data_IF_643684246859
#
_entry.id   IF_643684246859
#
_cell.length_a   1.000
_cell.length_b   1.000
_cell.length_c   1.000
_cell.angle_alpha   90.00
_cell.angle_beta   90.00
_cell.angle_gamma   90.00
#
_symmetry.space_group_name_H-M   'P 1'
#
loop_
_entity.id
_entity.type
_entity.pdbx_description
1 polymer ?
#
# COMPACT_ATOMS: atom_id res chain seq x y z
N UNK A 1 12.31 8.59 -4.60
CA UNK A 1 11.16 9.83 -4.92
C UNK A 1 12.17 11.15 -4.42
N UNK A 2 12.25 12.03 -5.12
CA UNK A 2 12.46 13.46 -4.68
C UNK A 2 11.79 13.95 -3.74
N UNK A 3 12.30 14.87 -2.48
CA UNK A 3 11.35 16.05 -1.41
C UNK A 3 11.03 16.93 -2.63
N UNK A 4 11.09 16.94 -3.47
CA UNK A 4 10.79 18.31 -4.43
C UNK A 4 9.22 18.11 -4.64
N UNK A 5 8.46 16.24 -4.98
CA UNK A 5 7.64 16.15 -5.62
C UNK A 5 6.60 15.58 -3.99
N UNK A 6 7.17 16.14 -2.85
CA UNK A 6 5.88 16.46 -1.80
C UNK A 6 5.37 17.72 -1.49
N UNK A 7 4.64 17.90 -2.91
CA UNK A 7 3.55 18.97 -3.03
C UNK A 7 2.52 18.89 -3.42
N UNK A 8 1.38 19.77 -2.43
CA UNK A 8 -0.10 19.75 -3.01
C UNK A 8 -0.21 19.70 -4.34
N UNK A 9 0.43 20.62 -5.13
CA UNK A 9 0.37 20.85 -6.35
C UNK A 9 0.89 19.71 -7.64
N UNK A 10 1.75 18.82 -7.24
CA UNK A 10 2.36 17.65 -7.93
C UNK A 10 0.78 16.37 -7.56
N UNK A 11 0.19 16.79 -6.47
CA UNK A 11 -0.67 15.65 -5.72
C UNK A 11 -1.67 16.00 -6.62
N UNK A 12 -2.59 17.12 -6.77
CA UNK A 12 -3.56 17.52 -7.56
C UNK A 12 -3.43 17.11 -9.03
N UNK A 13 -2.04 17.50 -9.60
CA UNK A 13 -1.51 17.20 -11.26
C UNK A 13 -2.17 15.77 -11.43
N UNK A 14 -1.46 15.29 -10.69
CA UNK A 14 -1.43 13.56 -10.55
C UNK A 14 -3.21 13.19 -10.76
N UNK A 15 -3.86 13.70 -9.55
CA UNK A 15 -5.08 13.22 -9.83
C UNK A 15 -6.02 13.92 -10.36
N UNK A 16 -5.98 14.69 -11.18
CA UNK A 16 -6.76 15.62 -12.58
C UNK A 16 -6.13 14.50 -13.85
N UNK A 17 -4.90 13.89 -13.64
CA UNK A 17 -5.21 13.33 -14.55
C UNK A 17 -5.15 11.55 -14.78
N UNK A 18 -5.63 11.02 -13.65
CA UNK A 18 -5.98 9.84 -12.89
C UNK A 18 -4.64 8.65 -12.91
N UNK A 19 -3.56 9.58 -12.67
CA UNK A 19 -1.80 9.06 -12.68
C UNK A 19 -2.08 8.61 -10.98
N UNK A 20 -1.70 7.00 -10.71
CA UNK A 20 -1.06 6.93 -9.22
C UNK A 20 0.45 6.97 -8.93
N UNK A 21 0.09 7.59 -8.23
CA UNK A 21 1.32 8.28 -7.86
C UNK A 21 1.70 6.74 -6.88
N UNK A 22 3.26 6.26 -6.88
CA UNK A 22 4.07 5.12 -6.39
C UNK A 22 4.44 5.10 -4.91
N UNK A 23 3.48 4.75 -4.06
CA UNK A 23 4.12 4.46 -2.50
C UNK A 23 5.43 3.49 -2.31
N UNK A 24 6.14 4.14 -1.86
CA UNK A 24 7.29 3.81 -1.82
C UNK A 24 7.77 3.21 -0.08
N UNK A 25 7.32 2.18 -0.05
CA UNK A 25 7.01 1.64 1.07
C UNK A 25 8.64 1.58 1.90
N UNK A 26 8.85 1.08 3.10
CA UNK A 26 10.07 0.89 3.78
C UNK A 26 11.58 1.01 3.07
N UNK A 27 11.15 2.41 2.38
CA UNK A 27 12.39 3.22 1.76
C UNK A 27 13.03 4.55 1.99
N UNK A 28 13.97 4.53 2.15
CA UNK A 28 14.74 6.32 2.23
C UNK A 28 14.51 7.33 1.65
N UNK A 29 13.22 7.35 0.24
CA UNK A 29 12.52 7.93 -0.34
C UNK A 29 11.66 8.57 0.36
N UNK A 30 11.26 9.99 0.49
CA UNK A 30 10.00 10.22 0.37
C UNK A 30 8.86 9.52 0.52
N UNK A 31 7.97 9.31 1.44
CA UNK A 31 6.91 8.33 1.17
C UNK A 31 5.62 9.17 0.68
N UNK A 32 4.87 8.96 -0.16
CA UNK A 32 3.51 9.67 -0.85
C UNK A 32 2.53 8.63 -0.71
N UNK A 33 1.70 8.54 0.22
CA UNK A 33 0.45 7.49 0.22
C UNK A 33 -1.24 8.62 -0.37
N UNK A 34 -1.30 9.03 -0.76
CA UNK A 34 -2.06 9.69 -1.02
C UNK A 34 -2.70 8.96 -2.32
N UNK A 35 -4.07 9.16 -2.59
CA UNK A 35 -4.87 8.49 -3.98
C UNK A 35 -5.30 9.42 -4.74
N UNK A 36 -4.33 8.97 -5.58
CA UNK A 36 -4.38 9.68 -7.10
C UNK A 36 -5.02 9.01 -8.11
N UNK A 37 -5.39 7.57 -8.56
CA UNK A 37 -6.01 7.16 -9.19
C UNK A 37 -7.19 6.16 -8.75
N UNK A 38 -7.48 5.73 -9.57
CA UNK A 38 -9.19 4.59 -9.11
C UNK A 38 -8.59 3.21 -9.12
N UNK A 39 -7.14 3.71 -8.75
CA UNK A 39 -5.90 2.05 -8.16
C UNK A 39 -4.62 2.79 -7.71
N UNK A 40 -4.28 1.68 -6.33
CA UNK A 40 -3.06 2.12 -5.70
C UNK A 40 -1.56 1.23 -6.27
N UNK A 41 -0.29 1.62 -6.12
CA UNK A 41 0.57 0.97 -6.62
C UNK A 41 1.79 1.15 -5.35
N UNK A 42 2.22 0.10 -5.23
CA UNK A 42 2.96 0.12 -3.87
C UNK A 42 4.58 -0.64 -4.20
N UNK A 43 5.19 -0.16 -3.84
CA UNK A 43 6.97 -0.67 -3.58
C UNK A 43 7.48 -0.96 -2.22
N UNK A 44 7.55 -1.73 -2.12
CA UNK A 44 8.53 -2.50 -0.56
C UNK A 44 9.56 -2.76 -0.57
N UNK A 45 10.45 -2.33 -0.03
CA UNK A 45 12.21 -2.94 -0.32
C UNK A 45 12.99 -3.42 1.15
N UNK A 46 12.27 -3.55 1.63
CA UNK A 46 12.70 -3.69 3.45
C UNK A 46 12.87 -5.24 3.86
N UNK A 47 12.84 -6.23 2.83
CA UNK A 47 13.62 -7.38 2.73
C UNK A 47 14.52 -7.62 3.43
N UNK A 48 14.84 -8.65 4.19
CA UNK A 48 16.05 -8.94 4.99
C UNK A 48 16.42 -10.54 5.20
N UNK A 49 18.12 -10.85 4.99
CA UNK A 49 18.54 -12.44 5.34
C UNK A 49 18.36 -12.62 6.74
N UNK A 50 18.21 -11.76 7.72
CA UNK A 50 17.53 -12.52 9.26
C UNK A 50 16.43 -12.76 9.42
N UNK A 51 15.70 -12.73 8.40
CA UNK A 51 14.17 -13.02 8.14
C UNK A 51 13.62 -14.03 7.31
N UNK A 52 13.62 -15.10 7.79
CA UNK A 52 13.10 -16.69 6.78
C UNK A 52 11.97 -16.35 5.90
N UNK A 53 11.21 -15.17 6.19
CA UNK A 53 9.94 -14.97 5.10
C UNK A 53 10.45 -14.04 4.81
N UNK A 54 11.75 -13.49 4.40
CA UNK A 54 12.17 -12.15 3.70
C UNK A 54 11.82 -10.45 5.09
N UNK A 55 10.91 -10.49 5.55
CA UNK A 55 10.00 -9.81 6.88
C UNK A 55 9.72 -10.39 7.74
N UNK A 56 9.79 -9.68 8.88
CA UNK A 56 9.18 -10.31 10.23
C UNK A 56 7.62 -10.10 10.10
N UNK A 57 6.68 -10.81 10.74
CA UNK A 57 5.54 -11.39 10.29
C UNK A 57 4.56 -9.90 10.81
N UNK A 58 5.12 -9.33 12.01
CA UNK A 58 4.40 -8.13 12.31
C UNK A 58 4.40 -7.25 10.95
N UNK A 59 5.78 -7.12 10.38
CA UNK A 59 5.79 -5.80 9.23
C UNK A 59 5.01 -6.31 8.00
N UNK A 60 4.74 -7.67 7.52
CA UNK A 60 4.07 -8.60 6.02
C UNK A 60 2.41 -7.58 6.55
N UNK A 61 1.83 -8.09 8.22
CA UNK A 61 0.44 -8.11 8.49
C UNK A 61 0.34 -6.74 8.45
N UNK A 62 0.96 -5.32 8.97
CA UNK A 62 0.71 -4.04 8.45
C UNK A 62 1.22 -3.75 7.37
N UNK A 63 1.42 -4.01 6.52
CA UNK A 63 1.37 -4.43 4.49
C UNK A 63 0.09 -5.03 4.34
N UNK A 64 -0.46 -5.91 4.67
CA UNK A 64 -1.51 -6.38 4.16
C UNK A 64 -2.68 -5.84 4.88
N UNK A 65 -2.73 -5.39 6.04
CA UNK A 65 -3.54 -4.46 6.95
C UNK A 65 -3.48 -2.65 5.66
N UNK A 66 -2.78 -2.70 5.23
CA UNK A 66 -2.83 -1.59 4.55
C UNK A 66 -3.29 -1.56 3.22
N UNK A 67 -2.85 -2.56 2.68
CA UNK A 67 -3.39 -2.87 1.12
C UNK A 67 -5.42 -3.43 1.00
N UNK A 68 -5.67 -3.90 2.86
CA UNK A 68 -7.06 -3.64 2.38
C UNK A 68 -7.85 -2.47 2.46
N UNK A 69 -6.80 -1.45 3.59
CA UNK A 69 -7.53 -0.44 3.75
C UNK A 69 -7.42 0.36 2.59
N UNK A 70 -6.49 0.86 1.54
CA UNK A 70 -6.41 1.07 0.12
C UNK A 70 -7.42 -0.07 -0.52
N UNK A 71 -8.07 -0.82 -0.80
CA UNK A 71 -8.64 -1.32 -1.20
C UNK A 71 -10.32 -1.01 -0.86
N UNK A 72 -10.45 -0.57 0.21
CA UNK A 72 -11.77 0.12 0.59
C UNK A 72 -12.04 1.39 0.60
N UNK A 73 -11.05 2.49 -0.21
CA UNK A 73 -10.97 3.49 -0.25
C UNK A 73 -10.29 4.64 0.64
N UNK A 74 -9.51 4.32 1.65
CA UNK A 74 -8.47 4.77 3.12
C UNK A 74 -7.24 4.53 3.03
N UNK A 75 -6.67 5.94 3.11
CA UNK A 75 -5.47 6.40 2.80
C UNK A 75 -4.70 5.31 4.41
N UNK A 76 -3.87 4.62 4.67
CA UNK A 76 -3.72 4.14 5.99
C UNK A 76 -3.15 5.04 6.81
N UNK A 77 -3.13 5.16 8.29
CA UNK A 77 -3.20 6.52 9.21
C UNK A 77 -1.96 6.41 9.34
N UNK A 78 -1.04 5.35 9.16
CA UNK A 78 0.40 5.58 9.75
C UNK A 78 1.67 5.44 8.30
N UNK A 79 0.80 6.00 7.17
CA UNK A 79 1.83 6.32 6.19
C UNK A 79 1.70 7.94 5.36
N UNK A 80 2.70 8.36 4.98
CA UNK A 80 2.51 9.73 4.74
C UNK A 80 1.97 10.03 4.18
N UNK A 81 0.74 11.04 3.32
CA UNK A 81 0.09 11.42 2.77
C UNK A 81 0.29 12.77 2.91
N UNK A 82 0.41 13.92 1.46
CA UNK A 82 0.91 15.05 1.56
C UNK A 82 -0.56 16.22 1.25
N UNK A 83 -1.42 15.93 0.87
CA UNK A 83 -2.77 16.31 0.79
C UNK A 83 -3.49 15.40 1.67
N UNK A 84 -4.61 16.20 2.08
CA UNK A 84 -5.72 16.02 2.76
C UNK A 84 -6.86 14.95 1.68
N UNK A 85 -5.85 13.57 0.92
CA UNK A 85 -6.19 12.87 -0.04
C UNK A 85 -7.32 12.61 1.45
N UNK A 86 -9.05 12.78 0.76
CA UNK A 86 -10.07 12.13 1.15
C UNK A 86 -9.98 10.71 1.08
N UNK A 87 -10.40 9.75 1.90
CA UNK A 87 -10.95 8.65 1.92
C UNK A 87 -12.24 8.89 1.10
N UNK A 88 -12.42 8.20 -0.08
CA UNK A 88 -13.46 8.42 -0.71
C UNK A 88 -14.53 7.16 -0.63
N UNK A 89 -14.04 5.99 0.11
CA UNK A 89 -14.53 4.79 0.49
C UNK A 89 -14.91 4.04 -0.77
N UNK A 90 -14.22 4.32 -2.02
CA UNK A 90 -14.54 3.58 -3.30
C UNK A 90 -13.28 2.54 -3.22
N UNK A 91 -13.67 1.24 -3.95
CA UNK A 91 -12.81 0.17 -3.88
C UNK A 91 -11.60 0.63 -5.13
N UNK A 92 -10.58 0.40 -4.59
CA UNK A 92 -9.31 0.42 -5.44
C UNK A 92 -8.57 -0.47 -5.76
N UNK A 93 -8.58 -1.07 -7.00
CA UNK A 93 -7.37 -2.18 -7.03
C UNK A 93 -6.24 -1.89 -6.45
N UNK A 94 -5.47 -2.95 -5.91
CA UNK A 94 -4.23 -2.48 -5.01
C UNK A 94 -2.87 -3.69 -5.50
N UNK A 95 -1.92 -2.88 -6.00
CA UNK A 95 -0.86 -3.57 -6.85
C UNK A 95 0.51 -2.99 -5.82
N UNK A 96 0.42 -4.42 -5.11
CA UNK A 96 1.57 -4.76 -4.62
C UNK A 96 2.79 -5.13 -4.40
N UNK A 97 3.83 -4.53 -4.56
CA UNK A 97 5.36 -5.80 -5.13
C UNK A 97 6.54 -5.68 -4.01
N UNK A 98 7.05 -6.49 -4.13
CA UNK A 98 8.17 -6.77 -3.24
C UNK A 98 9.15 -6.45 -4.09
N UNK A 99 10.27 -5.64 -4.33
CA UNK A 99 11.14 -5.43 -5.00
C UNK A 99 12.34 -4.92 -5.05
N UNK A 100 12.74 -4.85 -4.06
CA UNK A 100 13.92 -4.77 -3.63
C UNK A 100 14.71 -5.52 -2.04
N UNK A 101 15.54 -5.24 -1.72
CA UNK A 101 16.30 -5.80 -0.16
C UNK A 101 16.80 -7.22 -0.51
N UNK A 102 17.03 -7.82 0.50
CA UNK A 102 17.19 -9.48 0.33
C UNK A 102 16.62 -9.84 -0.89
N UNK A 103 16.60 -10.21 -2.06
CA UNK A 103 16.01 -10.23 -3.38
C UNK A 103 15.81 -11.90 -3.90
N UNK A 104 16.97 -12.96 -2.58
CA UNK A 104 16.17 -14.09 -3.02
C UNK A 104 14.76 -14.16 -2.09
N UNK A 105 14.53 -13.68 -0.95
CA UNK A 105 13.51 -13.86 -0.46
C UNK A 105 12.42 -13.07 -0.38
N UNK A 106 12.32 -12.47 -1.80
CA UNK A 106 11.37 -11.63 -1.91
C UNK A 106 10.43 -12.29 -2.85
N UNK A 107 10.51 -13.21 -3.83
CA UNK A 107 9.30 -14.69 -3.64
C UNK A 107 8.81 -15.10 -2.66
N UNK A 108 9.23 -15.48 -1.43
CA UNK A 108 9.02 -15.89 -0.30
C UNK A 108 7.60 -14.81 0.71
N UNK A 109 8.32 -13.46 0.59
CA UNK A 109 7.60 -12.24 1.06
C UNK A 109 6.65 -12.07 0.12
N UNK A 110 6.27 -12.13 -1.27
CA UNK A 110 5.35 -11.89 -1.71
C UNK A 110 4.07 -13.39 -1.40
N UNK A 111 4.59 -14.43 -1.14
CA UNK A 111 3.78 -15.64 -0.93
C UNK A 111 3.28 -15.21 0.35
N UNK A 112 4.17 -15.00 0.97
CA UNK A 112 3.63 -14.72 2.72
C UNK A 112 2.54 -13.49 2.48
N UNK A 113 2.74 -12.35 1.77
CA UNK A 113 1.82 -11.22 1.99
C UNK A 113 0.35 -11.97 1.19
N UNK A 114 0.68 -12.51 0.14
CA UNK A 114 -0.66 -13.09 -0.62
C UNK A 114 -1.81 -14.10 1.04
N UNK A 115 -0.65 -15.02 1.56
CA UNK A 115 -1.07 -15.33 2.41
C UNK A 115 -2.05 -14.25 3.60
N UNK A 116 -1.24 -13.59 4.06
CA UNK A 116 -2.19 -12.54 4.88
C UNK A 116 -2.83 -11.91 5.04
N UNK A 117 -3.09 -11.68 3.54
CA UNK A 117 -4.46 -10.51 2.84
C UNK A 117 -5.35 -11.51 2.68
N UNK A 118 -5.26 -12.90 2.15
CA UNK A 118 -6.54 -13.95 2.38
C UNK A 118 -6.78 -14.62 3.34
N UNK A 119 -5.92 -14.88 4.51
CA UNK A 119 -6.69 -14.99 5.63
C UNK A 119 -7.71 -13.98 6.31
N UNK A 120 -7.82 -13.16 6.28
CA UNK A 120 -8.27 -11.94 7.09
C UNK A 120 -9.45 -11.55 6.74
N UNK A 121 -10.12 -12.48 5.65
CA UNK A 121 -11.79 -12.55 5.42
C UNK A 121 -12.57 -12.83 6.39
N UNK A 122 -13.44 -12.18 6.69
CA UNK A 122 -15.09 -12.37 6.47
C UNK A 122 -15.48 -10.91 6.02
N UNK A 123 -16.23 -11.24 4.96
CA UNK A 123 -16.64 -9.86 3.98
C UNK A 123 -18.04 -9.57 5.28
N UNK A 124 -18.86 -8.10 4.27
CA UNK A 124 -19.36 -7.70 5.60
C UNK A 124 -20.83 -8.30 5.36
N UNK A 125 -21.43 -8.77 6.50
CA UNK A 125 -22.62 -9.23 6.53
C UNK A 125 -23.61 -8.48 6.09
N UNK A 126 -24.06 -9.44 4.60
CA UNK A 126 -25.08 -8.92 3.89
C UNK A 126 -26.58 -8.24 5.38
N UNK A 127 -26.63 -6.74 4.49
CA UNK A 127 -28.29 -6.37 5.37
C UNK A 127 -29.21 -7.00 5.03
N UNK A 128 -29.82 -8.23 5.80
CA UNK A 128 -31.17 -8.43 6.14
C UNK A 128 -32.07 -7.69 6.35
N UNK A 129 -32.60 -6.77 5.30
CA UNK A 129 -33.30 -5.77 5.32
C UNK A 129 -34.97 -7.15 5.44
N UNK A 130 -36.15 -6.71 6.04
CA UNK A 130 -37.01 -7.29 6.76
C UNK A 130 -38.06 -7.87 6.00
#
# INVERSE_FOLDING_TARGET
MDESFRHPAFIAMLFDHGVAVVTAGDSQSPQIADLTADFVYVRIMGTKEAEPLGYRETVVANWAQRARDWAHGKVPHDLNAISPSKADDVPHDVYLYVINGHKILNPTAARNLINQVRHSAPGPAAHHRS
#
